data_IF_002326786491
#
_entry.id   IF_002326786491
#
_cell.length_a   1.000
_cell.length_b   1.000
_cell.length_c   1.000
_cell.angle_alpha   90.00
_cell.angle_beta   90.00
_cell.angle_gamma   90.00
#
_symmetry.space_group_name_H-M   'P 1'
#
loop_
_entity.id
_entity.type
_entity.pdbx_description
1 polymer ?
#
# COMPACT_ATOMS: atom_id res chain seq x y z
N UNK A 1 10.02 1.50 25.99
CA UNK A 1 9.69 2.20 24.91
C UNK A 1 10.22 1.58 23.52
N UNK A 2 9.18 1.36 23.20
CA UNK A 2 8.86 0.84 21.74
C UNK A 2 8.39 1.58 20.46
N UNK A 3 9.59 2.27 20.19
CA UNK A 3 9.28 3.27 18.84
C UNK A 3 10.28 2.57 17.60
N UNK A 4 11.09 1.92 18.20
CA UNK A 4 12.01 0.69 16.95
C UNK A 4 11.16 0.25 15.50
N UNK A 5 10.07 -0.93 16.10
CA UNK A 5 9.64 -1.71 15.60
C UNK A 5 8.72 -0.68 14.63
N UNK A 6 8.03 0.28 15.22
CA UNK A 6 7.00 1.40 14.21
C UNK A 6 8.16 1.91 12.76
N UNK A 7 9.36 2.18 13.12
CA UNK A 7 9.94 3.21 11.84
C UNK A 7 10.56 1.42 11.10
N UNK A 8 10.58 0.59 11.84
CA UNK A 8 11.19 -0.52 10.50
C UNK A 8 10.43 -0.82 9.61
N UNK A 9 8.85 -1.07 10.26
CA UNK A 9 7.37 -1.41 9.73
C UNK A 9 7.71 -0.33 8.40
N UNK A 10 7.60 1.35 8.70
CA UNK A 10 7.27 2.14 8.12
C UNK A 10 8.44 2.08 6.85
N UNK A 11 9.50 2.32 7.10
CA UNK A 11 10.27 1.50 6.36
C UNK A 11 10.57 0.61 5.14
N UNK A 12 9.98 -0.46 5.52
CA UNK A 12 9.42 -2.08 5.17
C UNK A 12 8.57 -1.24 4.10
N UNK A 13 7.34 -0.54 4.33
CA UNK A 13 6.38 0.00 3.28
C UNK A 13 6.63 1.04 2.60
N UNK A 14 7.71 1.70 2.81
CA UNK A 14 8.16 3.24 2.49
C UNK A 14 8.76 3.10 0.63
N UNK A 15 9.72 1.85 0.41
CA UNK A 15 10.44 1.51 -0.48
C UNK A 15 9.43 0.65 -1.42
N UNK A 16 8.20 -0.24 -1.38
CA UNK A 16 7.47 -0.66 -2.47
C UNK A 16 6.67 0.63 -2.82
N UNK A 17 6.13 1.52 -2.06
CA UNK A 17 5.36 2.68 -2.44
C UNK A 17 5.72 3.40 -3.46
N UNK A 18 7.63 3.74 -2.80
CA UNK A 18 8.43 4.44 -3.86
C UNK A 18 8.39 3.83 -5.37
N UNK A 19 8.96 2.58 -5.05
CA UNK A 19 9.12 2.12 -6.31
C UNK A 19 7.70 2.01 -7.42
N UNK A 20 6.51 1.86 -6.51
CA UNK A 20 5.57 1.83 -7.19
C UNK A 20 5.11 2.68 -7.79
N UNK A 21 5.15 3.89 -6.80
CA UNK A 21 4.72 5.32 -7.26
C UNK A 21 5.54 6.07 -8.82
N UNK A 22 6.95 5.53 -8.59
CA UNK A 22 7.79 6.03 -9.79
C UNK A 22 7.46 5.42 -11.05
N UNK A 23 6.93 4.00 -10.89
CA UNK A 23 6.75 3.69 -11.76
C UNK A 23 5.38 3.89 -12.55
N UNK A 24 4.47 4.10 -11.57
CA UNK A 24 2.94 4.66 -12.21
C UNK A 24 3.20 5.98 -12.57
N UNK A 25 4.49 6.98 -12.42
CA UNK A 25 4.36 8.05 -12.74
C UNK A 25 5.28 7.79 -14.92
N UNK A 26 6.24 7.31 -14.28
CA UNK A 26 7.10 6.35 -15.88
C UNK A 26 5.68 5.74 -17.07
N UNK A 27 4.74 4.99 -16.25
CA UNK A 27 4.10 4.59 -17.29
C UNK A 27 2.64 6.25 -17.66
N UNK A 28 2.81 6.63 -17.16
CA UNK A 28 1.60 7.69 -17.20
C UNK A 28 2.52 9.12 -18.32
N UNK A 29 3.90 9.11 -18.12
CA UNK A 29 4.31 10.25 -18.47
C UNK A 29 4.88 10.22 -19.87
N UNK A 30 4.78 8.58 -20.23
CA UNK A 30 5.14 8.26 -21.90
C UNK A 30 3.80 7.87 -22.82
N UNK A 31 2.86 8.51 -22.26
CA UNK A 31 2.07 8.94 -23.39
C UNK A 31 1.19 7.22 -23.85
N UNK A 32 1.30 6.60 -23.83
CA UNK A 32 1.73 5.43 -24.64
C UNK A 32 1.07 4.17 -24.23
N UNK A 33 0.02 4.52 -22.65
CA UNK A 33 -0.66 3.26 -21.90
C UNK A 33 -2.25 4.15 -22.03
N UNK A 34 -3.18 2.70 -22.69
CA UNK A 34 -4.24 3.28 -22.37
C UNK A 34 -4.34 3.13 -20.84
N UNK A 35 -5.89 3.87 -20.59
CA UNK A 35 -6.39 3.99 -19.05
C UNK A 35 -6.60 2.82 -18.37
N UNK A 36 -6.56 1.67 -18.81
CA UNK A 36 -7.09 0.26 -18.92
C UNK A 36 -5.32 -0.31 -18.17
N UNK A 37 -4.72 -0.61 -19.49
CA UNK A 37 -3.25 -0.79 -18.66
C UNK A 37 -3.17 -0.28 -17.47
N UNK A 38 -2.82 1.30 -17.72
CA UNK A 38 -2.86 1.84 -15.81
C UNK A 38 -3.45 1.31 -14.50
N UNK A 39 -5.02 0.66 -14.81
CA UNK A 39 -5.56 0.58 -14.06
C UNK A 39 -5.24 -1.15 -13.78
N UNK A 40 -4.85 -2.10 -14.58
CA UNK A 40 -4.30 -3.20 -14.43
C UNK A 40 -2.84 -3.06 -13.57
N UNK A 41 -2.57 -2.26 -13.96
CA UNK A 41 -0.87 -2.12 -13.54
C UNK A 41 -1.05 -1.79 -12.17
N UNK A 42 -2.15 -0.59 -11.48
CA UNK A 42 -2.24 -0.56 -10.58
C UNK A 42 -2.97 -1.40 -9.72
N UNK A 43 -4.38 -2.11 -10.08
CA UNK A 43 -4.70 -3.08 -9.08
C UNK A 43 -3.76 -4.09 -8.60
N UNK A 44 -2.64 -4.94 -9.67
CA UNK A 44 -2.05 -6.05 -9.91
C UNK A 44 -0.72 -5.45 -8.58
N UNK A 45 -0.22 -4.51 -8.87
CA UNK A 45 0.57 -3.83 -8.06
C UNK A 45 0.61 -3.66 -6.88
N UNK A 46 -0.24 -2.65 -6.12
CA UNK A 46 -1.41 -2.87 -5.05
C UNK A 46 -1.35 -4.12 -4.48
N UNK A 47 -2.29 -5.02 -4.95
CA UNK A 47 -2.13 -6.72 -4.41
C UNK A 47 -0.76 -7.07 -3.91
N UNK A 48 -0.11 -7.41 -4.79
CA UNK A 48 1.78 -8.18 -4.42
C UNK A 48 1.69 -7.31 -3.62
N UNK A 49 2.17 -5.86 -2.87
CA UNK A 49 2.58 -4.96 -2.12
C UNK A 49 1.70 -5.42 -0.76
N UNK A 50 0.43 -5.60 -1.13
CA UNK A 50 -0.27 -5.93 -0.04
C UNK A 50 -0.01 -7.42 0.41
N UNK A 51 -0.14 -8.55 -0.33
CA UNK A 51 0.28 -9.95 0.07
C UNK A 51 1.63 -10.18 0.27
N UNK A 52 2.81 -9.46 0.16
CA UNK A 52 4.18 -9.09 0.57
C UNK A 52 4.14 -8.55 2.22
N UNK A 53 3.71 -7.56 1.89
CA UNK A 53 3.31 -6.85 3.34
C UNK A 53 2.26 -7.51 4.24
N UNK A 54 2.28 -9.16 5.11
CA UNK A 54 0.84 -9.39 5.63
C UNK A 54 0.73 -8.05 7.34
N UNK A 55 -0.50 -7.31 6.67
CA UNK A 55 -1.80 -6.89 7.36
C UNK A 55 -1.29 -6.02 8.74
N UNK A 56 0.10 -5.08 8.66
CA UNK A 56 -0.06 -4.28 9.76
C UNK A 56 -1.09 -3.26 10.02
N UNK A 57 -1.93 -3.08 9.45
CA UNK A 57 -3.09 -2.03 9.25
C UNK A 57 -4.31 -2.69 8.93
N UNK A 58 -5.46 -3.46 9.33
CA UNK A 58 -6.53 -4.00 9.51
C UNK A 58 -6.87 -4.48 10.41
N UNK A 59 -7.02 -3.93 11.64
CA UNK A 59 -7.81 -4.59 12.91
C UNK A 59 -7.59 -3.38 14.07
N UNK A 60 -7.94 -2.30 13.94
CA UNK A 60 -8.78 -0.91 15.40
C UNK A 60 -9.61 -0.36 14.02
N UNK A 61 -10.39 -0.53 13.88
CA UNK A 61 -11.65 -0.31 13.75
C UNK A 61 -13.26 -1.03 13.96
N UNK A 62 -12.86 -2.00 14.23
CA UNK A 62 -14.48 -2.66 14.40
C UNK A 62 -14.51 -4.17 16.06
N UNK A 63 -14.11 -3.30 16.83
CA UNK A 63 -14.67 -3.16 18.37
C UNK A 63 -14.67 -2.40 18.96
N UNK A 64 -15.13 -1.32 18.75
CA UNK A 64 -15.85 0.18 19.53
C UNK A 64 -17.26 0.75 19.15
N UNK A 65 -18.26 -0.50 19.03
CA UNK A 65 -19.31 -0.35 18.79
C UNK A 65 -20.34 -1.36 19.68
N UNK A 66 -19.81 -1.65 20.60
CA UNK A 66 -20.77 -2.69 21.85
C UNK A 66 -20.34 -2.98 22.80
N UNK A 67 -20.85 -1.54 23.72
CA UNK A 67 -20.41 -0.96 24.89
C UNK A 67 -21.45 0.28 25.30
N UNK A 68 -22.49 0.23 24.81
CA UNK A 68 -23.80 0.97 25.92
C UNK A 68 -24.89 0.35 26.02
N UNK A 69 -24.93 -0.36 26.84
CA UNK A 69 -26.15 -0.94 27.66
C UNK A 69 -25.59 -0.36 28.90
#
# INVERSE_FOLDING_TARGET
>A
MMLGNYETVSMKWKQPLSVFGQRYRDLKSKGTHSCREIWYFTKNSLRLIFDVFPRGIMRQNHTKMQRHT
#
